data_IF_982175381984
#
_entry.id   IF_982175381984
#
_cell.length_a   1.000
_cell.length_b   1.000
_cell.length_c   1.000
_cell.angle_alpha   90.00
_cell.angle_beta   90.00
_cell.angle_gamma   90.00
#
_symmetry.space_group_name_H-M   'P 1'
#
loop_
_entity.id
_entity.type
_entity.pdbx_description
1 polymer ?
#
# COMPACT_ATOMS: atom_id res chain seq x y z
N UNK A 1 11.78 -62.63 32.71
CA UNK A 1 11.91 -61.27 33.53
C UNK A 1 12.54 -60.31 33.10
N UNK A 2 13.09 -60.22 32.08
CA UNK A 2 14.23 -59.15 31.33
C UNK A 2 13.66 -58.05 30.22
N UNK A 3 12.11 -58.86 29.27
CA UNK A 3 12.01 -58.59 28.43
C UNK A 3 10.42 -57.90 28.91
N UNK A 4 9.91 -58.29 30.23
CA UNK A 4 8.61 -57.63 30.64
C UNK A 4 8.90 -56.81 31.22
N UNK A 5 9.99 -56.30 31.76
CA UNK A 5 10.73 -54.82 32.04
C UNK A 5 10.78 -53.79 31.38
N UNK A 6 11.02 -54.07 29.81
CA UNK A 6 11.63 -53.24 28.74
C UNK A 6 10.20 -52.75 28.57
N UNK A 7 9.08 -53.94 28.50
CA UNK A 7 7.82 -53.11 28.00
C UNK A 7 6.58 -52.61 28.95
N UNK A 8 7.13 -52.22 30.48
CA UNK A 8 7.04 -51.77 31.41
C UNK A 8 7.05 -50.90 31.42
N UNK A 9 8.73 -50.15 31.70
CA UNK A 9 9.43 -48.86 30.93
C UNK A 9 8.85 -48.11 29.93
N UNK A 10 8.66 -48.78 28.69
CA UNK A 10 7.97 -47.97 27.51
C UNK A 10 6.16 -47.66 27.75
N UNK A 11 6.22 -48.53 28.26
CA UNK A 11 4.62 -48.18 28.85
C UNK A 11 4.67 -46.79 29.85
N UNK A 12 5.20 -46.87 30.54
CA UNK A 12 5.62 -45.47 31.65
C UNK A 12 6.05 -44.01 30.89
N UNK A 13 6.97 -44.43 30.33
CA UNK A 13 7.24 -43.73 29.37
C UNK A 13 6.57 -42.92 28.45
N UNK A 14 5.62 -43.99 27.63
CA UNK A 14 4.12 -43.67 26.81
C UNK A 14 3.42 -42.37 27.47
N UNK A 15 3.04 -43.35 28.89
CA UNK A 15 2.14 -42.25 29.91
C UNK A 15 2.71 -41.37 30.38
N UNK A 16 4.02 -41.11 30.65
CA UNK A 16 4.65 -39.54 31.32
C UNK A 16 4.33 -38.94 29.43
N UNK A 17 4.72 -39.35 28.68
CA UNK A 17 4.82 -38.45 26.98
C UNK A 17 3.74 -38.05 26.82
N UNK A 18 2.59 -38.94 27.32
CA UNK A 18 1.27 -38.56 26.85
C UNK A 18 0.56 -37.65 27.81
N UNK A 19 1.27 -37.59 29.07
CA UNK A 19 0.83 -36.30 30.43
C UNK A 19 1.08 -35.26 29.94
N UNK A 20 2.55 -34.95 29.50
CA UNK A 20 3.44 -33.80 29.21
C UNK A 20 2.74 -33.17 28.40
N UNK A 21 2.30 -33.98 27.24
CA UNK A 21 1.54 -33.09 25.63
C UNK A 21 0.49 -32.80 26.02
N UNK A 22 -0.50 -33.80 27.12
CA UNK A 22 -1.77 -33.54 27.43
C UNK A 22 -1.57 -32.10 27.86
N UNK A 23 -0.67 -31.96 29.44
CA UNK A 23 -0.44 -30.55 30.40
C UNK A 23 -0.06 -29.76 29.35
N UNK A 24 0.99 -29.84 28.49
CA UNK A 24 1.49 -28.96 27.51
C UNK A 24 0.13 -28.19 26.43
N UNK A 25 -0.40 -28.89 25.71
CA UNK A 25 -1.83 -28.89 25.29
C UNK A 25 -3.10 -28.12 25.63
N UNK A 26 -2.93 -28.49 27.35
CA UNK A 26 -3.94 -27.71 27.87
C UNK A 26 -3.47 -26.06 28.34
N UNK A 27 -2.43 -25.69 28.70
CA UNK A 27 -1.43 -24.96 28.82
C UNK A 27 -1.48 -23.82 27.89
N UNK A 28 -1.76 -23.80 26.36
CA UNK A 28 -1.28 -22.81 25.47
C UNK A 28 -3.06 -22.31 25.41
N UNK A 29 -2.88 -21.16 25.06
CA UNK A 29 -4.49 -20.52 24.71
C UNK A 29 -4.84 -21.05 23.12
N UNK A 30 -3.76 -21.17 22.01
CA UNK A 30 -4.20 -21.20 20.93
C UNK A 30 -3.10 -22.24 20.21
N UNK A 31 -3.37 -23.03 19.58
CA UNK A 31 -1.75 -23.61 18.60
C UNK A 31 -2.64 -24.04 17.35
N UNK A 32 -1.81 -23.54 16.51
CA UNK A 32 -1.84 -23.53 15.28
C UNK A 32 -0.79 -24.56 14.05
N UNK A 33 -0.76 -25.48 13.86
CA UNK A 33 -0.22 -26.35 12.70
C UNK A 33 -0.64 -26.22 11.63
N UNK A 34 0.51 -26.30 10.52
CA UNK A 34 0.70 -26.26 9.37
C UNK A 34 -0.42 -24.77 8.94
N UNK A 35 -0.78 -23.51 9.30
CA UNK A 35 -1.62 -23.14 8.83
C UNK A 35 -2.97 -23.28 9.71
N UNK A 36 -3.86 -23.97 10.19
CA UNK A 36 -4.91 -24.53 10.98
C UNK A 36 -4.78 -24.20 12.27
N UNK A 37 -5.79 -23.68 12.84
CA UNK A 37 -6.15 -23.62 14.38
C UNK A 37 -6.38 -24.54 15.01
N UNK A 38 -5.79 -25.76 15.72
CA UNK A 38 -6.20 -26.68 16.12
C UNK A 38 -7.06 -26.47 17.46
N UNK A 39 -6.25 -25.47 18.14
CA UNK A 39 -6.89 -25.16 19.36
C UNK A 39 -6.91 -23.45 19.97
N UNK A 40 -8.01 -22.76 20.26
CA UNK A 40 -8.31 -21.14 20.17
C UNK A 40 -9.23 -20.95 21.56
N UNK A 41 -9.07 -20.85 22.56
CA UNK A 41 -9.12 -20.31 23.92
C UNK A 41 -9.95 -18.93 23.63
N UNK A 42 -8.68 -17.96 23.55
CA UNK A 42 -9.15 -16.73 22.99
C UNK A 42 -10.77 -16.58 22.48
N UNK A 43 -10.74 -15.30 22.67
CA UNK A 43 -12.25 -14.45 22.57
C UNK A 43 -11.39 -13.70 20.94
N UNK A 44 -12.60 -13.13 20.58
CA UNK A 44 -12.07 -13.10 18.99
C UNK A 44 -11.23 -11.14 19.07
N UNK A 45 -11.53 -10.76 20.37
CA UNK A 45 -11.02 -9.52 20.69
C UNK A 45 -9.21 -9.70 20.76
N UNK A 46 -9.10 -10.59 21.78
CA UNK A 46 -7.91 -11.13 22.23
C UNK A 46 -7.05 -11.89 21.08
N UNK A 47 -7.75 -12.62 20.22
CA UNK A 47 -7.46 -13.25 18.86
C UNK A 47 -7.02 -11.68 18.08
N UNK A 48 -7.54 -11.17 17.97
CA UNK A 48 -7.30 -9.41 17.08
C UNK A 48 -5.61 -9.10 17.81
N UNK A 49 -5.92 -9.03 19.16
CA UNK A 49 -4.38 -8.58 19.76
C UNK A 49 -3.56 -9.82 19.61
N UNK A 50 -3.53 -11.02 19.19
CA UNK A 50 -2.28 -11.68 19.27
C UNK A 50 -1.98 -11.60 17.89
N UNK A 51 -2.89 -11.11 16.72
CA UNK A 51 -2.63 -11.27 15.37
C UNK A 51 -1.77 -9.97 14.85
N UNK A 52 -2.04 -8.83 15.48
CA UNK A 52 -1.45 -7.98 15.88
C UNK A 52 0.67 -8.34 15.61
N UNK A 53 0.71 -8.95 17.42
CA UNK A 53 1.71 -9.20 17.38
C UNK A 53 2.74 -10.19 16.57
N UNK A 54 1.71 -11.24 16.08
CA UNK A 54 2.50 -11.99 15.23
C UNK A 54 2.53 -11.24 13.59
N UNK A 55 2.35 -10.14 13.36
CA UNK A 55 2.36 -9.56 12.27
C UNK A 55 3.31 -8.37 12.05
N UNK A 56 3.63 -7.85 13.48
CA UNK A 56 5.27 -7.62 14.03
C UNK A 56 6.22 -8.34 14.05
N UNK A 57 5.97 -9.87 13.96
CA UNK A 57 7.11 -10.63 14.76
C UNK A 57 7.41 -11.21 13.13
N UNK A 58 6.53 -10.68 11.82
CA UNK A 58 6.38 -11.19 10.67
C UNK A 58 6.12 -12.80 9.90
N UNK A 59 5.16 -13.02 11.59
CA UNK A 59 4.55 -14.88 11.41
C UNK A 59 3.52 -14.69 10.99
N UNK A 60 3.03 -14.25 9.41
CA UNK A 60 1.68 -14.20 8.45
C UNK A 60 1.13 -15.58 8.39
N UNK A 61 1.63 -16.78 8.39
CA UNK A 61 0.92 -18.03 8.28
C UNK A 61 0.09 -17.82 10.12
N UNK A 62 0.85 -17.94 10.72
CA UNK A 62 -0.03 -17.70 12.32
C UNK A 62 -1.01 -17.12 12.21
N UNK A 63 -0.71 -15.90 11.69
CA UNK A 63 -1.57 -14.55 12.03
C UNK A 63 -2.76 -14.99 10.81
N UNK A 64 -3.11 -15.14 9.99
CA UNK A 64 -3.29 -15.54 9.31
C UNK A 64 -4.90 -16.60 9.34
N UNK A 65 -3.91 -17.84 9.91
CA UNK A 65 -4.43 -18.89 10.43
C UNK A 65 -5.58 -18.47 11.71
N UNK A 66 -5.47 -17.72 12.21
CA UNK A 66 -5.94 -17.14 13.76
C UNK A 66 -6.86 -16.26 13.04
N UNK A 67 -7.03 -15.63 12.35
CA UNK A 67 -7.62 -14.13 11.39
C UNK A 67 -9.23 -15.09 10.73
N UNK A 68 -8.60 -16.37 9.99
CA UNK A 68 -9.48 -16.73 9.03
C UNK A 68 -10.19 -17.99 10.29
N UNK A 69 -9.47 -18.13 11.58
CA UNK A 69 -10.82 -18.49 12.57
C UNK A 69 -11.75 -17.91 13.56
N UNK A 70 -11.28 -16.73 13.53
CA UNK A 70 -12.17 -15.12 13.22
C UNK A 70 -13.37 -15.42 12.54
N UNK A 71 -12.99 -15.78 11.32
CA UNK A 71 -14.20 -15.45 10.37
C UNK A 71 -15.38 -16.80 10.43
N UNK A 72 -14.72 -17.71 10.62
CA UNK A 72 -15.27 -19.00 11.05
C UNK A 72 -16.18 -18.69 12.03
N UNK A 73 -15.94 -18.29 13.08
CA UNK A 73 -16.34 -18.70 14.45
C UNK A 73 -17.39 -17.03 14.76
N UNK A 74 -16.64 -16.11 14.42
CA UNK A 74 -17.73 -15.16 14.63
C UNK A 74 -19.13 -15.09 13.86
N UNK A 75 -20.11 -14.71 14.92
CA UNK A 75 -21.26 -14.86 14.84
C UNK A 75 -22.22 -13.77 13.95
N UNK A 76 -21.53 -12.55 14.20
CA UNK A 76 -22.14 -11.29 13.58
C UNK A 76 -21.15 -10.93 11.68
N UNK A 77 -21.75 -10.04 11.15
CA UNK A 77 -21.37 -9.57 10.00
C UNK A 77 -20.09 -9.08 11.07
N UNK A 78 -20.36 -8.00 11.35
CA UNK A 78 -19.14 -7.10 11.70
C UNK A 78 -18.07 -8.02 12.21
N UNK A 79 -18.28 -9.11 13.14
CA UNK A 79 -16.84 -10.23 13.43
C UNK A 79 -16.06 -10.82 12.57
N UNK A 80 -16.89 -11.10 11.14
CA UNK A 80 -16.91 -12.24 9.31
C UNK A 80 -15.82 -11.11 8.98
N UNK A 81 -16.21 -9.71 8.86
CA UNK A 81 -15.53 -8.42 8.01
C UNK A 81 -14.24 -8.09 9.00
N UNK A 82 -14.36 -7.94 10.31
CA UNK A 82 -13.19 -7.82 10.74
C UNK A 82 -12.32 -8.48 10.72
N UNK A 83 -12.19 -10.57 10.72
CA UNK A 83 -11.48 -10.89 10.11
C UNK A 83 -10.97 -11.06 8.49
N UNK A 84 -11.77 -10.68 7.80
CA UNK A 84 -11.50 -10.76 6.43
C UNK A 84 -10.44 -9.23 6.34
N UNK A 85 -11.00 -8.19 6.86
CA UNK A 85 -9.83 -6.98 7.27
C UNK A 85 -8.49 -7.41 7.67
N UNK A 86 -8.11 -8.79 8.91
CA UNK A 86 -7.17 -8.76 8.92
C UNK A 86 -6.39 -9.14 7.79
N UNK A 87 -6.69 -10.28 7.12
CA UNK A 87 -6.69 -11.04 5.96
C UNK A 87 -6.14 -10.32 4.99
N UNK A 88 -6.56 -8.90 4.41
CA UNK A 88 -6.05 -8.03 4.12
C UNK A 88 -4.65 -7.23 4.66
N UNK A 89 -4.93 -6.88 6.00
CA UNK A 89 -3.88 -6.28 6.28
C UNK A 89 -2.19 -7.17 6.32
N UNK A 90 -2.72 -8.30 6.09
CA UNK A 90 -1.67 -9.72 6.26
C UNK A 90 -1.14 -9.46 4.54
N UNK A 91 -2.40 -9.78 3.58
CA UNK A 91 -1.62 -9.64 2.43
C UNK A 91 -0.94 -8.34 2.12
N UNK A 92 -1.03 -7.57 2.76
CA UNK A 92 -0.59 -6.34 1.95
C UNK A 92 0.75 -6.27 2.85
N UNK A 93 1.37 -6.53 3.96
CA UNK A 93 2.06 -6.65 4.32
C UNK A 93 3.32 -7.87 3.34
N UNK A 94 2.81 -8.64 3.45
CA UNK A 94 3.43 -9.62 2.65
C UNK A 94 3.85 -8.92 1.18
N UNK A 95 3.42 -7.95 0.60
CA UNK A 95 3.30 -7.28 -0.89
C UNK A 95 2.77 -8.63 -1.64
N UNK A 96 1.33 -8.90 -1.63
CA UNK A 96 0.48 -9.82 -2.20
C UNK A 96 -0.72 -9.04 -3.08
N UNK A 97 -0.92 -8.11 -3.36
CA UNK A 97 -2.16 -7.28 -3.98
C UNK A 97 -3.32 -8.52 -4.61
N UNK A 98 -3.04 -9.58 -5.21
CA UNK A 98 -4.69 -10.21 -5.51
C UNK A 98 -4.70 -10.64 -4.39
N UNK A 99 -4.30 -11.76 -3.33
CA UNK A 99 -4.38 -11.54 -2.03
C UNK A 99 -5.39 -10.62 -1.20
N UNK A 100 -4.81 -9.59 -1.44
CA UNK A 100 -5.06 -8.40 -0.70
C UNK A 100 -6.95 -8.20 -1.06
N UNK A 101 -7.08 -8.10 -2.44
CA UNK A 101 -8.13 -7.76 -3.00
C UNK A 101 -9.04 -8.78 -3.04
N UNK A 102 -8.49 -10.30 -3.21
CA UNK A 102 -9.34 -11.53 -2.92
C UNK A 102 -9.95 -11.47 -1.71
N UNK A 103 -9.09 -10.93 -0.24
CA UNK A 103 -9.81 -10.78 0.79
C UNK A 103 -10.83 -9.95 1.21
N UNK A 104 -10.76 -8.84 0.48
CA UNK A 104 -11.08 -7.17 0.29
C UNK A 104 -12.89 -7.70 -0.40
N UNK A 105 -12.76 -8.52 -1.45
CA UNK A 105 -14.03 -8.92 -2.01
C UNK A 105 -15.10 -9.81 -1.44
N UNK A 106 -13.67 -10.67 -0.35
CA UNK A 106 -14.83 -11.73 0.66
C UNK A 106 -15.60 -11.04 1.77
N UNK A 107 -14.79 -9.44 2.07
CA UNK A 107 -15.52 -8.94 3.07
C UNK A 107 -16.95 -7.97 2.67
N UNK A 108 -16.67 -7.49 0.98
CA UNK A 108 -17.94 -7.07 0.83
C UNK A 108 -18.55 -7.98 0.98
N UNK A 109 -18.85 -9.57 0.49
CA UNK A 109 -19.58 -10.44 0.42
C UNK A 109 -20.26 -10.57 1.75
N UNK A 110 -19.90 -10.47 2.78
CA UNK A 110 -20.26 -10.73 3.96
C UNK A 110 -20.96 -9.78 4.69
N UNK A 111 -20.61 -8.17 4.11
CA UNK A 111 -21.52 -6.90 4.46
C UNK A 111 -23.39 -7.39 4.41
N UNK A 112 -24.05 -6.88 5.48
CA UNK A 112 -25.43 -7.36 6.06
C UNK A 112 -26.44 -6.30 5.98
N UNK A 113 -27.66 -6.37 6.16
CA UNK A 113 -28.69 -5.15 7.00
C UNK A 113 -27.83 -4.38 8.21
N UNK A 114 -27.56 -5.50 8.96
CA UNK A 114 -27.36 -5.79 10.31
C UNK A 114 -25.61 -4.90 10.47
N UNK A 115 -24.63 -5.17 9.74
CA UNK A 115 -23.36 -4.11 10.12
C UNK A 115 -23.29 -3.20 9.81
N UNK A 116 -22.64 -3.04 10.84
CA UNK A 116 -22.47 -1.38 11.50
C UNK A 116 -22.00 -0.47 10.32
N UNK A 117 -22.05 1.10 10.45
CA UNK A 117 -21.55 1.97 9.63
C UNK A 117 -20.04 1.85 9.32
N UNK A 118 -19.68 1.78 10.77
CA UNK A 118 -17.94 1.51 11.02
C UNK A 118 -17.26 0.28 9.59
N UNK A 119 -18.07 -0.53 9.80
CA UNK A 119 -17.44 -2.00 9.40
C UNK A 119 -17.60 -1.95 7.68
N UNK A 120 -18.77 -1.12 7.52
CA UNK A 120 -19.23 -0.94 5.95
C UNK A 120 -18.17 0.27 5.43
N UNK A 121 -18.23 1.13 6.09
CA UNK A 121 -17.06 1.92 5.66
C UNK A 121 -15.48 1.39 5.46
N UNK A 122 -15.16 0.45 6.26
CA UNK A 122 -14.27 0.30 6.61
C UNK A 122 -13.80 -1.12 5.00
N UNK A 123 -14.69 -2.05 4.80
CA UNK A 123 -14.62 -2.86 4.22
C UNK A 123 -14.89 -1.98 2.18
N UNK A 124 -15.17 -1.05 2.19
CA UNK A 124 -15.09 -0.22 1.51
C UNK A 124 -13.96 0.42 0.72
N UNK A 125 -13.57 1.13 1.98
CA UNK A 125 -12.03 1.77 2.13
C UNK A 125 -10.85 0.63 1.61
N UNK A 126 -10.77 -0.52 2.27
CA UNK A 126 -9.93 -1.93 1.31
C UNK A 126 -10.21 -2.13 0.29
N UNK A 127 -11.53 -2.36 0.09
CA UNK A 127 -11.34 -2.56 -1.64
C UNK A 127 -10.84 -1.70 -2.13
N UNK A 128 -11.31 -0.44 -1.84
CA UNK A 128 -10.28 1.05 -3.09
C UNK A 128 -9.51 0.73 -2.82
N UNK A 129 -8.55 0.69 -1.53
CA UNK A 129 -6.87 0.34 -1.30
C UNK A 129 -6.39 -0.71 -2.65
N UNK A 130 -7.35 -1.96 -1.90
CA UNK A 130 -6.68 -3.45 -2.77
C UNK A 130 -6.82 -2.86 -4.35
N UNK A 131 -8.11 -2.38 -4.68
CA UNK A 131 -7.70 -2.41 -6.27
C UNK A 131 -6.38 -1.40 -6.49
N UNK A 132 -6.50 -0.35 -5.87
CA UNK A 132 -5.15 0.35 -6.39
C UNK A 132 -3.76 -0.13 -6.42
N UNK A 133 -3.56 -0.78 -5.57
CA UNK A 133 -2.55 -1.51 -5.23
C UNK A 133 -1.93 -2.67 -6.19
N UNK A 134 -2.79 -3.63 -6.45
CA UNK A 134 -2.88 -4.40 -7.15
C UNK A 134 -2.59 -3.90 -9.08
N UNK A 135 -3.42 -1.98 -9.10
CA UNK A 135 -3.62 -1.48 -10.16
C UNK A 135 -2.29 -1.13 -10.42
N UNK A 136 -1.31 -0.49 -9.66
CA UNK A 136 -0.09 -0.21 -9.41
C UNK A 136 1.03 -1.24 -9.41
N UNK A 137 0.77 -2.71 -9.06
CA UNK A 137 1.93 -3.62 -8.78
C UNK A 137 1.39 -4.47 -10.13
N UNK A 138 0.60 -4.91 -11.03
CA UNK A 138 0.52 -5.62 -11.88
C UNK A 138 -0.56 -4.83 -13.03
N UNK A 139 -0.40 -3.03 -12.77
CA UNK A 139 -0.30 -3.05 -13.97
C UNK A 139 -1.76 -2.61 -14.77
N UNK A 140 -2.94 -2.96 -13.88
CA UNK A 140 -4.36 -2.99 -14.09
C UNK A 140 -4.65 -1.56 -14.32
N UNK A 141 -4.40 -0.80 -14.91
CA UNK A 141 -4.28 0.69 -14.70
C UNK A 141 -5.77 1.37 -15.01
N UNK A 142 -6.55 0.40 -16.03
CA UNK A 142 -7.94 0.43 -16.30
C UNK A 142 -8.92 0.51 -15.04
N UNK A 143 -8.39 -0.24 -13.99
CA UNK A 143 -9.13 -0.37 -12.74
C UNK A 143 -9.21 0.58 -11.46
N UNK A 144 -8.43 1.65 -11.97
CA UNK A 144 -8.08 2.97 -11.12
C UNK A 144 -9.39 3.74 -10.74
N UNK A 145 -10.63 3.47 -12.02
CA UNK A 145 -12.28 4.10 -11.63
C UNK A 145 -12.60 3.17 -10.80
N UNK A 146 -12.37 2.04 -10.93
CA UNK A 146 -13.23 1.14 -9.65
C UNK A 146 -12.69 1.34 -8.12
N UNK A 147 -11.56 1.40 -8.03
CA UNK A 147 -10.61 2.13 -6.95
C UNK A 147 -11.26 3.29 -6.26
N UNK A 148 -11.25 4.47 -6.99
CA UNK A 148 -12.00 5.76 -7.01
C UNK A 148 -13.48 5.46 -6.60
N UNK A 149 -13.91 4.69 -7.07
CA UNK A 149 -15.19 4.76 -6.61
C UNK A 149 -15.65 3.52 -5.45
N UNK A 150 -15.28 3.05 -5.05
CA UNK A 150 -15.22 2.18 -3.52
C UNK A 150 -14.62 3.14 -2.29
N UNK A 151 -13.46 4.23 -2.76
CA UNK A 151 -12.75 5.14 -2.05
C UNK A 151 -14.05 6.00 -1.56
N UNK A 152 -14.33 6.67 -2.58
CA UNK A 152 -15.60 7.55 -2.66
C UNK A 152 -16.61 7.41 -1.73
N UNK A 153 -16.98 5.91 -1.79
CA UNK A 153 -18.48 5.11 -1.14
C UNK A 153 -18.06 5.19 0.18
N UNK A 154 -16.94 4.95 0.23
CA UNK A 154 -16.16 4.90 1.97
C UNK A 154 -16.47 5.91 2.06
N UNK A 155 -15.83 7.19 1.78
CA UNK A 155 -15.88 8.57 2.41
C UNK A 155 -17.44 9.12 2.49
N UNK A 156 -18.45 8.50 1.89
CA UNK A 156 -20.01 8.85 2.17
C UNK A 156 -20.36 7.85 3.41
N UNK A 157 -19.85 7.02 3.87
CA UNK A 157 -19.87 6.23 4.95
C UNK A 157 -19.51 7.30 6.14
N UNK A 158 -20.43 8.05 6.88
CA UNK A 158 -20.27 9.25 8.42
C UNK A 158 -20.44 7.83 9.70
N UNK A 159 -20.12 7.09 10.64
CA UNK A 159 -20.48 6.72 11.28
C UNK A 159 -20.14 7.37 12.88
N UNK A 160 -21.04 8.45 13.39
CA UNK A 160 -21.36 9.19 14.11
C UNK A 160 -20.27 8.60 15.73
N UNK A 161 -21.12 7.12 15.91
CA UNK A 161 -20.57 6.95 17.21
C UNK A 161 -19.27 5.94 16.88
N UNK A 162 -18.75 6.12 15.44
CA UNK A 162 -16.71 5.10 15.98
C UNK A 162 -16.38 6.94 15.59
N UNK A 163 -16.29 7.72 15.66
CA UNK A 163 -15.51 9.11 15.14
C UNK A 163 -13.96 8.75 14.96
N UNK A 164 -13.58 8.01 15.94
CA UNK A 164 -11.56 7.73 15.22
C UNK A 164 -11.66 6.47 14.53
N UNK A 165 -12.80 5.73 14.30
CA UNK A 165 -12.52 4.61 13.04
C UNK A 165 -12.53 6.04 11.62
N UNK A 166 -13.57 6.51 12.04
CA UNK A 166 -14.44 7.37 10.80
C UNK A 166 -13.30 8.15 10.17
N UNK A 167 -12.62 8.81 10.90
CA UNK A 167 -11.39 10.18 11.17
C UNK A 167 -10.48 9.09 10.18
N UNK A 168 -9.18 7.92 10.85
CA UNK A 168 -8.76 7.37 10.10
C UNK A 168 -9.03 6.37 8.98
N UNK A 169 -10.00 6.25 8.54
CA UNK A 169 -10.28 5.60 7.24
C UNK A 169 -10.81 6.88 6.39
N UNK A 170 -10.74 7.95 6.49
CA UNK A 170 -11.10 9.25 5.95
C UNK A 170 -9.75 9.71 5.61
N UNK A 171 -8.93 9.81 6.85
CA UNK A 171 -7.44 9.80 6.45
C UNK A 171 -6.65 8.90 5.27
N UNK A 172 -6.67 7.60 5.45
CA UNK A 172 -6.40 6.62 4.55
C UNK A 172 -7.41 7.24 2.49
N UNK A 173 -8.47 7.27 3.08
CA UNK A 173 -8.87 7.12 1.72
C UNK A 173 -8.34 8.29 1.15
N UNK A 174 -8.43 9.43 1.54
CA UNK A 174 -8.25 10.93 1.35
C UNK A 174 -7.04 10.92 0.66
N UNK A 175 -5.44 10.35 1.35
CA UNK A 175 -4.30 10.11 1.03
C UNK A 175 -4.21 9.31 -0.62
N UNK A 176 -4.95 8.22 -0.53
CA UNK A 176 -4.65 7.35 -1.59
C UNK A 176 -5.76 7.69 -3.23
N UNK A 177 -6.87 8.44 -2.50
CA UNK A 177 -7.38 9.30 -3.56
C UNK A 177 -6.76 10.21 -3.93
N UNK A 178 -5.93 10.83 -3.64
CA UNK A 178 -4.74 12.36 -3.72
C UNK A 178 -3.86 11.20 -4.46
N UNK A 179 -3.22 10.15 -4.21
CA UNK A 179 -1.92 9.65 -4.89
C UNK A 179 -2.69 9.01 -6.50
N UNK A 180 -3.93 8.49 -6.50
CA UNK A 180 -4.12 7.93 -7.62
C UNK A 180 -4.83 9.25 -9.03
N UNK A 181 -5.48 9.79 -8.40
CA UNK A 181 -5.25 11.63 -9.17
C UNK A 181 -4.33 12.13 -9.70
N UNK A 182 -2.83 12.04 -8.49
CA UNK A 182 -1.80 12.19 -9.43
C UNK A 182 -0.88 11.44 -10.29
N UNK A 183 -0.57 10.18 -9.75
CA UNK A 183 -0.31 9.35 -10.74
C UNK A 183 -0.87 8.63 -11.64
N UNK A 184 -2.16 8.01 -11.42
CA UNK A 184 -3.07 7.50 -12.49
C UNK A 184 -3.79 8.42 -13.15
N UNK A 185 -4.27 9.41 -12.61
CA UNK A 185 -5.15 10.41 -13.85
C UNK A 185 -4.32 11.75 -14.40
N UNK A 186 -3.09 12.22 -13.49
CA UNK A 186 -2.28 13.28 -13.80
C UNK A 186 -3.29 14.19 -13.40
N UNK A 187 -4.41 14.12 -12.82
CA UNK A 187 -4.82 15.84 -12.29
C UNK A 187 -4.51 16.05 -11.38
N UNK A 188 -3.25 17.22 -11.28
CA UNK A 188 -3.08 17.94 -10.39
C UNK A 188 -3.87 18.66 -9.67
N UNK A 189 -5.01 19.28 -10.09
CA UNK A 189 -6.14 19.87 -9.26
C UNK A 189 -6.88 18.53 -8.72
N UNK A 190 -7.44 17.67 -8.89
CA UNK A 190 -8.18 17.13 -8.44
C UNK A 190 -7.20 16.39 -7.23
N UNK A 191 -5.81 15.72 -7.09
CA UNK A 191 -5.01 15.38 -6.72
C UNK A 191 -4.97 16.46 -5.26
N UNK A 192 -4.79 17.71 -5.58
CA UNK A 192 -4.24 18.90 -4.28
C UNK A 192 -5.75 18.97 -3.55
N UNK A 193 -6.99 19.02 -4.24
CA UNK A 193 -8.35 18.72 -3.67
C UNK A 193 -7.91 17.89 -2.73
N UNK A 194 -7.74 16.85 -2.79
CA UNK A 194 -7.57 15.79 -1.50
C UNK A 194 -6.49 15.48 -0.49
N UNK A 195 -5.43 15.96 -1.25
CA UNK A 195 -4.25 16.33 -0.61
C UNK A 195 -4.42 17.44 0.59
N UNK A 196 -5.13 18.58 0.31
CA UNK A 196 -5.67 19.55 1.12
C UNK A 196 -6.65 18.68 1.87
N UNK A 197 -7.52 18.12 1.94
CA UNK A 197 -8.28 17.54 3.48
C UNK A 197 -7.80 16.27 4.13
N UNK A 198 -6.83 15.47 3.25
CA UNK A 198 -5.64 14.62 4.16
C UNK A 198 -5.12 15.89 5.26
N UNK A 199 -4.30 17.09 4.66
CA UNK A 199 -3.62 17.95 5.71
C UNK A 199 -4.68 18.18 6.61
N UNK A 200 -6.04 18.49 5.90
CA UNK A 200 -7.15 19.09 7.50
C UNK A 200 -7.17 18.21 8.52
N UNK A 201 -6.96 16.84 8.45
CA UNK A 201 -6.91 15.67 9.50
C UNK A 201 -6.17 15.48 10.20
N UNK A 202 -5.00 15.59 9.24
CA UNK A 202 -3.56 14.97 9.86
C UNK A 202 -3.65 16.44 11.00
N UNK A 203 -4.12 17.68 10.98
CA UNK A 203 -3.67 18.26 11.68
C UNK A 203 -3.73 17.81 13.29
N UNK A 204 -5.54 16.73 13.33
CA UNK A 204 -5.60 16.13 14.05
C UNK A 204 -4.34 15.40 15.11
N UNK A 205 -4.11 14.81 14.08
CA UNK A 205 -2.98 13.20 14.43
C UNK A 205 -2.03 13.67 15.48
N UNK A 206 -2.37 13.32 16.80
CA UNK A 206 -1.42 13.56 17.96
C UNK A 206 -0.34 12.08 18.22
N UNK A 207 -0.13 11.25 17.21
CA UNK A 207 -0.04 10.40 17.93
C UNK A 207 1.17 9.97 16.29
N UNK A 208 1.71 11.02 15.07
CA UNK A 208 2.12 10.58 14.21
C UNK A 208 1.99 9.47 13.80
N UNK A 209 0.29 8.75 13.61
CA UNK A 209 0.37 7.78 12.94
C UNK A 209 0.34 7.78 11.16
N UNK A 210 0.35 9.15 10.74
CA UNK A 210 0.06 9.34 9.08
C UNK A 210 1.43 10.26 8.96
N UNK A 211 2.63 10.55 9.76
CA UNK A 211 3.74 11.48 9.62
C UNK A 211 4.36 10.92 8.06
N UNK A 212 4.52 9.52 7.70
CA UNK A 212 4.88 8.89 6.65
C UNK A 212 4.35 9.38 5.25
N UNK A 213 3.03 9.09 5.46
CA UNK A 213 2.15 9.86 4.43
C UNK A 213 1.84 10.94 4.28
N UNK A 214 1.69 12.05 5.52
CA UNK A 214 2.33 13.46 5.30
C UNK A 214 3.22 13.84 4.82
N UNK A 215 4.62 13.22 4.95
CA UNK A 215 5.57 13.91 4.59
C UNK A 215 5.58 13.29 3.08
N UNK A 216 5.01 12.35 2.31
CA UNK A 216 4.80 11.95 0.78
C UNK A 216 4.39 13.22 0.01
N UNK A 217 2.65 13.25 1.04
CA UNK A 217 1.68 13.81 -0.13
C UNK A 217 2.31 15.35 0.10
N UNK A 218 3.19 16.13 1.09
CA UNK A 218 3.87 17.33 1.14
C UNK A 218 5.13 17.40 0.01
N UNK A 219 5.39 16.43 -0.24
CA UNK A 219 6.14 16.35 -1.07
C UNK A 219 5.73 16.54 -2.87
N UNK A 220 4.79 15.78 -2.70
CA UNK A 220 3.66 15.60 -4.32
C UNK A 220 3.08 17.10 -4.56
N UNK A 221 2.95 17.43 -3.38
CA UNK A 221 2.29 18.82 -3.50
C UNK A 221 2.47 19.95 -4.27
N UNK A 222 3.96 19.89 -3.38
CA UNK A 222 5.03 20.36 -4.70
C UNK A 222 5.20 20.79 -5.79
N UNK A 223 5.21 19.75 -6.35
CA UNK A 223 4.37 18.77 -8.16
C UNK A 223 3.18 19.25 -8.71
N UNK A 224 2.39 19.37 -8.07
CA UNK A 224 1.35 20.19 -7.71
C UNK A 224 1.35 21.29 -8.25
N UNK A 225 2.04 21.69 -7.04
CA UNK A 225 1.99 23.50 -6.78
C UNK A 225 2.90 24.01 -8.33
N UNK A 226 3.69 23.28 -8.56
CA UNK A 226 5.20 23.38 -9.96
C UNK A 226 4.18 23.36 -11.43
N UNK A 227 3.34 22.26 -10.99
CA UNK A 227 2.31 22.35 -12.66
C UNK A 227 1.20 22.95 -12.84
N UNK A 228 0.63 23.37 -11.63
CA UNK A 228 -0.52 24.05 -11.53
C UNK A 228 -0.57 25.80 -11.53
N UNK A 229 1.21 26.21 -11.61
CA UNK A 229 1.77 27.27 -11.61
C UNK A 229 1.26 28.76 -10.52
N UNK A 230 1.14 27.29 -9.57
CA UNK A 230 1.43 28.11 -7.73
C UNK A 230 2.47 28.75 -7.14
N UNK A 231 3.12 29.45 -7.57
CA UNK A 231 4.43 29.89 -7.12
C UNK A 231 4.79 30.26 -5.66
N UNK A 232 3.85 30.91 -5.17
CA UNK A 232 3.69 31.30 -3.38
C UNK A 232 4.08 29.74 -3.11
N UNK A 233 2.76 29.31 -3.43
CA UNK A 233 2.53 28.04 -2.36
C UNK A 233 3.65 27.00 -2.47
N UNK A 234 4.60 26.65 -3.85
CA UNK A 234 5.94 26.14 -3.79
C UNK A 234 6.64 26.70 -3.21
N UNK A 235 6.81 27.79 -3.03
CA UNK A 235 7.83 28.50 -2.15
C UNK A 235 7.81 28.31 -0.68
N UNK A 236 6.02 28.53 -0.61
CA UNK A 236 5.76 27.96 1.16
C UNK A 236 6.34 26.73 1.55
N UNK A 237 5.76 25.55 0.47
CA UNK A 237 6.06 24.45 0.91
C UNK A 237 7.83 23.55 0.81
N UNK A 238 8.56 24.64 0.04
CA UNK A 238 10.01 24.52 -0.01
C UNK A 238 10.70 24.98 1.59
N UNK A 239 9.87 26.11 2.15
CA UNK A 239 10.18 26.91 3.39
C UNK A 239 10.05 25.58 4.17
N UNK A 240 9.08 24.83 4.52
CA UNK A 240 8.39 23.68 5.57
C UNK A 240 9.75 22.36 5.33
N UNK A 241 9.96 21.99 4.28
CA UNK A 241 10.70 21.87 3.85
C UNK A 241 12.21 21.59 4.49
N UNK A 242 12.65 22.77 4.01
CA UNK A 242 13.65 23.74 4.31
C UNK A 242 14.10 23.52 6.04
N UNK A 243 12.88 23.51 6.98
CA UNK A 243 12.87 23.97 8.34
C UNK A 243 12.52 22.74 8.81
N UNK A 244 12.06 21.72 8.47
CA UNK A 244 11.74 20.73 8.82
C UNK A 244 12.57 19.50 8.40
N UNK A 245 13.74 19.81 7.63
CA UNK A 245 14.93 19.28 7.21
C UNK A 245 15.64 17.99 8.19
N UNK A 246 15.66 18.60 9.03
CA UNK A 246 16.88 17.31 10.17
C UNK A 246 15.72 16.39 11.39
N UNK A 247 14.49 16.50 11.18
CA UNK A 247 13.08 15.72 11.25
C UNK A 247 12.77 14.59 10.19
N UNK A 248 13.10 15.22 9.53
CA UNK A 248 12.47 14.04 7.65
C UNK A 248 13.20 13.15 7.47
N UNK A 249 14.68 13.56 7.64
CA UNK A 249 15.62 12.43 7.62
C UNK A 249 15.76 10.65 7.58
N UNK A 250 14.66 11.07 9.05
CA UNK A 250 14.45 9.46 9.92
C UNK A 250 13.61 8.32 8.72
N UNK A 251 12.28 9.30 8.53
CA UNK A 251 11.46 8.93 7.65
C UNK A 251 11.22 9.06 6.42
N UNK A 252 12.21 9.61 5.48
CA UNK A 252 12.01 9.55 4.11
C UNK A 252 13.52 9.10 3.73
N UNK A 253 13.60 8.40 2.82
CA UNK A 253 15.29 7.69 2.09
C UNK A 253 16.05 8.48 1.47
N UNK A 254 14.69 9.82 0.89
CA UNK A 254 15.03 10.61 -0.35
C UNK A 254 15.01 11.81 -0.27
N UNK A 255 14.52 12.13 1.33
CA UNK A 255 14.84 13.52 1.45
C UNK A 255 15.61 14.47 1.36
N UNK A 256 16.64 14.32 0.87
CA UNK A 256 17.45 15.21 0.57
C UNK A 256 17.31 15.76 -0.63
N UNK A 257 16.66 14.62 -1.50
CA UNK A 257 16.26 14.69 -3.29
C UNK A 257 15.00 15.57 -3.22
N UNK A 258 14.16 15.44 -2.09
CA UNK A 258 12.83 16.13 -2.19
C UNK A 258 13.11 17.64 -2.11
N UNK A 259 14.39 18.10 -0.90
CA UNK A 259 14.26 19.40 -1.19
C UNK A 259 14.86 19.81 -2.36
N UNK A 260 15.52 19.35 -3.28
CA UNK A 260 16.55 19.83 -4.21
C UNK A 260 15.85 19.71 -5.49
N UNK A 261 14.33 19.07 -5.29
CA UNK A 261 13.55 19.16 -6.34
C UNK A 261 12.57 19.94 -6.17
N UNK A 262 12.64 20.69 -5.21
CA UNK A 262 11.83 22.35 -4.61
C UNK A 262 12.56 22.80 -5.02
N UNK A 263 14.20 23.20 -4.84
CA UNK A 263 14.94 24.04 -5.53
C UNK A 263 14.64 24.44 -6.84
N UNK A 264 14.87 23.45 -7.25
CA UNK A 264 14.84 23.31 -8.95
C UNK A 264 13.31 23.59 -9.44
N UNK A 265 12.30 23.32 -8.86
CA UNK A 265 11.39 23.62 -9.45
C UNK A 265 11.06 25.68 -9.44
N UNK A 266 11.71 26.20 -8.42
CA UNK A 266 11.83 27.47 -7.50
C UNK A 266 12.77 27.80 -8.93
N UNK A 267 13.75 27.42 -9.23
CA UNK A 267 14.73 28.31 -10.39
C UNK A 267 14.23 27.87 -11.22
N UNK A 268 13.64 26.76 -11.84
CA UNK A 268 12.66 26.82 -13.24
C UNK A 268 11.67 27.99 -13.18
N UNK A 269 10.94 28.53 -12.34
CA UNK A 269 9.45 29.08 -12.67
C UNK A 269 10.35 30.81 -12.24
N UNK A 270 11.40 30.70 -11.78
CA UNK A 270 11.93 32.33 -11.91
C UNK A 270 12.84 32.60 -13.05
N UNK A 271 12.62 31.60 -14.18
CA UNK A 271 13.37 31.71 -15.37
C UNK A 271 15.00 31.55 -15.13
N UNK A 272 15.81 30.63 -13.79
CA UNK A 272 17.07 30.74 -13.55
C UNK A 272 17.57 29.38 -14.21
N UNK A 273 17.59 29.00 -15.57
CA UNK A 273 17.28 27.71 -15.96
C UNK A 273 19.27 27.63 -16.07
N UNK A 274 19.93 28.32 -16.02
CA UNK A 274 21.49 27.95 -15.57
C UNK A 274 21.74 26.89 -14.58
N UNK A 275 21.20 27.61 -13.21
CA UNK A 275 20.91 27.08 -11.44
C UNK A 275 20.22 25.70 -11.73
N UNK A 276 18.95 25.89 -12.36
CA UNK A 276 18.04 24.20 -12.36
C UNK A 276 18.65 23.53 -13.75
N UNK A 277 19.65 23.76 -14.21
CA UNK A 277 20.01 22.93 -15.24
C UNK A 277 21.40 21.97 -14.39
N UNK A 278 21.65 22.88 -13.57
CA UNK A 278 23.01 22.14 -12.48
C UNK A 278 22.69 21.47 -11.38
N UNK A 279 21.28 21.78 -11.16
CA UNK A 279 20.25 21.08 -9.99
C UNK A 279 19.99 19.76 -11.03
N UNK A 280 19.54 19.37 -11.68
CA UNK A 280 19.13 18.97 -12.86
C UNK A 280 19.92 17.83 -13.15
N UNK A 281 21.39 17.80 -13.33
CA UNK A 281 22.70 17.51 -13.70
C UNK A 281 23.15 16.21 -12.57
N UNK A 282 22.75 17.03 -11.31
CA UNK A 282 23.98 16.35 -10.51
C UNK A 282 22.77 15.53 -9.51
N UNK A 283 21.53 16.01 -9.43
CA UNK A 283 20.52 15.43 -8.74
C UNK A 283 19.88 13.82 -9.52
N UNK A 284 18.87 14.37 -10.50
CA UNK A 284 18.33 13.38 -11.13
C UNK A 284 18.00 13.75 -12.86
N UNK A 285 18.75 13.72 -13.44
CA UNK A 285 19.30 13.82 -15.01
C UNK A 285 17.87 13.39 -15.87
N UNK A 286 17.39 12.49 -15.03
CA UNK A 286 16.14 11.76 -16.49
C UNK A 286 14.78 12.42 -15.10
N UNK A 287 14.66 12.56 -14.37
CA UNK A 287 13.17 12.79 -13.50
C UNK A 287 13.02 14.29 -13.62
N UNK A 288 13.71 15.03 -13.28
CA UNK A 288 14.48 16.44 -13.10
C UNK A 288 14.17 16.93 -14.86
N UNK A 289 14.96 16.33 -15.74
CA UNK A 289 15.45 16.24 -16.97
C UNK A 289 14.12 16.57 -17.87
N UNK A 290 13.09 15.59 -17.70
CA UNK A 290 11.48 15.84 -17.86
C UNK A 290 11.26 17.03 -17.76
N UNK A 291 11.14 17.56 -16.73
CA UNK A 291 10.49 19.28 -16.22
C UNK A 291 11.42 20.27 -17.19
N UNK A 292 12.66 20.35 -16.87
CA UNK A 292 13.37 21.03 -17.44
C UNK A 292 13.54 21.00 -18.88
N UNK A 293 14.00 19.68 -19.98
CA UNK A 293 13.88 20.28 -21.34
C UNK A 293 12.37 20.51 -21.59
N UNK A 294 11.17 20.09 -21.52
CA UNK A 294 10.34 20.86 -21.71
C UNK A 294 10.05 22.08 -21.20
N UNK A 295 10.60 22.33 -20.02
CA UNK A 295 10.61 24.10 -20.01
C UNK A 295 11.21 24.78 -21.39
N UNK A 296 12.41 24.43 -21.58
CA UNK A 296 13.69 25.02 -22.51
C UNK A 296 12.97 24.63 -23.99
N UNK A 297 12.17 23.81 -24.25
CA UNK A 297 11.92 23.32 -25.70
C UNK A 297 12.65 22.41 -26.29
N UNK A 298 13.36 21.60 -25.15
CA UNK A 298 14.73 20.62 -25.73
C UNK A 298 14.21 19.41 -26.11
N UNK A 299 13.21 19.00 -27.13
CA UNK A 299 12.77 17.46 -27.37
C UNK A 299 13.20 15.96 -27.40
N UNK A 300 14.77 16.74 -28.08
CA UNK A 300 15.73 15.26 -28.11
C UNK A 300 16.28 15.18 -27.01
N UNK A 301 16.87 16.09 -26.07
CA UNK A 301 16.88 15.88 -24.91
C UNK A 301 15.74 15.49 -23.70
N UNK A 302 14.62 15.81 -23.30
CA UNK A 302 13.64 15.52 -23.25
C UNK A 302 13.47 14.27 -23.60
N UNK A 303 13.18 13.78 -24.86
CA UNK A 303 13.35 11.87 -24.78
C UNK A 303 14.00 11.01 -24.37
N UNK A 304 15.33 11.65 -24.29
CA UNK A 304 16.16 10.82 -23.83
C UNK A 304 16.44 10.82 -21.92
N UNK A 305 15.61 11.62 -21.59
CA UNK A 305 15.40 11.67 -20.20
C UNK A 305 14.01 10.87 -19.62
N UNK A 306 13.21 11.19 -20.80
CA UNK A 306 11.81 10.02 -20.17
C UNK A 306 12.33 8.78 -20.39
N UNK A 307 12.71 8.28 -21.41
CA UNK A 307 13.38 7.04 -21.72
C UNK A 307 14.21 6.76 -20.71
N UNK A 308 14.97 6.98 -20.04
CA UNK A 308 15.89 7.12 -19.03
C UNK A 308 15.49 6.63 -17.66
N UNK A 309 14.39 7.61 -17.39
CA UNK A 309 13.74 7.06 -16.24
C UNK A 309 12.49 6.48 -16.23
N UNK A 310 11.25 6.20 -17.91
CA UNK A 310 10.62 4.76 -18.15
C UNK A 310 11.14 3.61 -17.78
N UNK A 311 12.56 3.17 -18.31
CA UNK A 311 13.43 2.28 -18.34
C UNK A 311 13.77 1.79 -16.65
N UNK A 312 13.61 2.58 -15.70
CA UNK A 312 14.14 2.23 -14.17
C UNK A 312 12.45 2.35 -13.19
N UNK A 313 11.53 2.96 -13.99
CA UNK A 313 10.30 3.01 -13.16
C UNK A 313 9.17 2.83 -14.44
N UNK A 314 9.61 1.36 -14.76
CA UNK A 314 8.56 0.88 -15.59
C UNK A 314 7.43 0.78 -15.40
N UNK A 315 6.89 0.41 -14.24
CA UNK A 315 5.93 0.09 -13.89
C UNK A 315 4.89 1.50 -14.30
N UNK A 316 4.97 3.17 -13.87
CA UNK A 316 4.66 3.79 -14.53
C UNK A 316 4.41 4.09 -15.87
N UNK A 317 4.77 3.13 -16.79
CA UNK A 317 4.61 3.11 -18.13
C UNK A 317 3.11 3.30 -18.83
N UNK A 318 2.18 2.22 -18.30
CA UNK A 318 0.78 2.27 -18.43
C UNK A 318 -0.05 3.23 -18.34
N UNK A 319 0.31 4.72 -16.78
CA UNK A 319 0.12 5.57 -16.44
C UNK A 319 0.21 6.74 -17.44
N UNK A 320 -1.45 7.46 -17.29
CA UNK A 320 -1.97 8.20 -18.16
C UNK A 320 -0.49 9.65 -17.95
N UNK A 321 -0.47 10.25 -16.88
CA UNK A 321 1.14 11.42 -16.77
C UNK A 321 2.22 10.60 -17.69
N UNK A 322 2.88 9.55 -17.47
CA UNK A 322 3.93 8.72 -18.26
C UNK A 322 2.96 9.16 -19.68
N UNK A 323 2.02 8.45 -20.28
CA UNK A 323 1.83 8.62 -21.13
C UNK A 323 1.36 10.02 -21.92
N UNK A 324 1.39 11.02 -21.28
CA UNK A 324 1.15 12.59 -22.10
C UNK A 324 2.65 12.80 -22.45
N UNK A 325 3.76 12.50 -21.32
CA UNK A 325 5.22 12.74 -21.60
C UNK A 325 5.41 12.57 -22.78
N UNK A 326 5.05 11.01 -23.08
CA UNK A 326 5.82 10.40 -23.80
C UNK A 326 4.96 10.95 -25.44
N UNK A 327 3.52 11.61 -25.06
CA UNK A 327 2.92 12.24 -26.41
C UNK A 327 3.66 13.99 -26.50
N UNK A 328 4.22 14.56 -25.82
CA UNK A 328 4.79 15.54 -25.61
C UNK A 328 6.14 15.77 -25.94
N UNK A 329 7.22 14.94 -25.72
CA UNK A 329 8.66 14.09 -26.11
C UNK A 329 8.36 13.62 -28.03
N UNK A 330 7.54 13.28 -27.86
CA UNK A 330 7.29 12.19 -29.49
C UNK A 330 7.77 11.36 -29.86
N UNK A 331 7.99 10.07 -28.59
CA UNK A 331 8.67 9.42 -28.66
C UNK A 331 8.26 8.26 -30.26
N UNK A 332 8.99 7.88 -30.83
CA UNK A 332 8.81 6.88 -32.09
C UNK A 332 8.20 5.94 -31.22
N UNK A 333 7.55 4.93 -32.60
CA UNK A 333 7.02 3.77 -32.45
C UNK A 333 7.67 2.66 -32.08
N UNK A 334 9.31 2.76 -32.31
CA UNK A 334 10.20 1.61 -32.02
C UNK A 334 10.52 2.14 -30.04
N UNK A 335 10.89 2.88 -29.97
CA UNK A 335 11.26 3.44 -28.69
C UNK A 335 9.35 3.06 -27.24
N UNK A 336 8.25 3.47 -27.90
CA UNK A 336 7.27 3.14 -27.14
C UNK A 336 7.13 1.25 -27.00
N UNK A 337 7.45 0.54 -27.78
CA UNK A 337 7.47 -0.99 -28.28
C UNK A 337 8.76 -1.44 -27.30
N UNK A 338 9.83 -0.97 -27.15
CA UNK A 338 10.90 -1.28 -26.09
C UNK A 338 10.06 -0.95 -24.79
N UNK A 339 9.28 0.06 -24.56
CA UNK A 339 9.61 0.16 -23.09
C UNK A 339 7.80 -0.51 -22.65
N UNK A 340 7.00 -0.86 -23.28
CA UNK A 340 5.83 -1.57 -23.20
C UNK A 340 6.25 -3.30 -23.07
N UNK A 341 7.70 -3.71 -24.43
CA UNK A 341 7.65 -5.12 -24.10
C UNK A 341 8.53 -5.15 -22.41
N UNK A 342 9.49 -4.20 -22.17
CA UNK A 342 9.85 -4.05 -20.81
C UNK A 342 8.73 -4.05 -19.64
N UNK A 343 7.52 -3.42 -19.93
CA UNK A 343 6.39 -3.18 -18.66
C UNK A 343 5.62 -4.73 -18.89
N UNK A 344 5.48 -5.17 -19.82
CA UNK A 344 5.22 -6.65 -20.09
C UNK A 344 5.87 -7.69 -18.97
N UNK A 345 7.39 -7.37 -19.60
CA UNK A 345 8.07 -8.40 -18.58
C UNK A 345 7.87 -8.07 -17.21
N UNK A 346 8.14 -6.63 -16.61
CA UNK A 346 7.96 -6.37 -15.30
C UNK A 346 6.41 -6.92 -14.84
N UNK A 347 5.47 -6.80 -14.99
CA UNK A 347 4.07 -7.24 -14.89
C UNK A 347 4.01 -8.69 -14.43
N UNK A 348 4.40 -9.72 -15.52
CA UNK A 348 4.62 -10.99 -15.81
C UNK A 348 5.71 -11.39 -14.44
N UNK A 349 6.88 -10.82 -14.03
CA UNK A 349 7.88 -11.13 -12.90
C UNK A 349 6.94 -10.53 -11.85
N UNK A 350 6.07 -9.67 -11.48
CA UNK A 350 5.61 -9.58 -10.06
C UNK A 350 4.56 -10.21 -9.96
N UNK A 351 4.11 -10.74 -11.31
CA UNK A 351 2.12 -11.57 -11.09
C UNK A 351 3.80 -13.15 -10.64
N UNK A 352 4.73 -13.63 -10.89
CA UNK A 352 5.19 -14.52 -10.09
C UNK A 352 5.35 -14.54 -8.88
N UNK A 353 6.41 -13.48 -8.43
CA UNK A 353 5.83 -13.18 -7.16
C UNK A 353 4.88 -13.08 -6.00
N UNK A 354 4.39 -13.01 -6.38
CA UNK A 354 2.42 -12.55 -5.82
C UNK A 354 2.40 -14.38 -6.35
N UNK A 355 2.39 -15.24 -6.80
CA UNK A 355 1.94 -16.60 -7.06
C UNK A 355 2.92 -17.76 -6.06
N UNK A 356 4.41 -17.57 -6.02
CA UNK A 356 5.19 -18.61 -5.65
C UNK A 356 6.46 -17.67 -4.08
N UNK A 357 6.67 -16.62 -4.04
CA UNK A 357 6.98 -16.08 -3.05
C UNK A 357 6.22 -15.13 -2.33
N UNK A 358 5.57 -14.36 -2.01
CA UNK A 358 4.54 -13.75 -1.12
C UNK A 358 3.32 -14.17 -1.15
N UNK A 359 3.04 -15.40 -1.04
CA UNK A 359 2.05 -16.43 -0.69
C UNK A 359 1.84 -17.44 0.73
N UNK A 360 0.45 -16.95 1.17
CA UNK A 360 0.91 -18.03 2.40
C UNK A 360 0.45 -19.50 2.19
N UNK A 361 0.86 -20.46 2.82
CA UNK A 361 1.17 -21.34 2.55
C UNK A 361 -0.35 -22.26 2.49
N UNK A 362 -1.61 -22.00 3.04
CA UNK A 362 -2.72 -22.61 2.96
C UNK A 362 -3.36 -21.73 1.73
N UNK A 363 -3.04 -20.80 1.09
CA UNK A 363 -3.48 -19.86 0.20
C UNK A 363 -2.79 -19.79 -1.16
N UNK A 364 -1.99 -20.73 -1.66
CA UNK A 364 -1.31 -21.18 -2.86
C UNK A 364 -2.31 -21.00 -4.06
N UNK A 365 -3.71 -21.66 -3.33
CA UNK A 365 -4.35 -21.56 -5.19
C UNK A 365 -5.66 -20.19 -5.07
N UNK A 366 -5.33 -19.58 -3.78
CA UNK A 366 -5.92 -18.21 -3.88
C UNK A 366 -5.04 -17.09 -4.71
N UNK A 367 -3.97 -17.21 -4.55
CA UNK A 367 -3.59 -16.23 -5.29
C UNK A 367 -3.44 -16.80 -6.60
N UNK A 368 -3.77 -18.19 -7.06
CA UNK A 368 -3.78 -18.49 -8.49
C UNK A 368 -5.38 -18.10 -9.17
N UNK A 369 -6.47 -18.15 -8.14
CA UNK A 369 -7.61 -17.66 -8.58
C UNK A 369 -8.06 -16.28 -8.71
N UNK A 370 -7.22 -15.38 -7.73
CA UNK A 370 -7.16 -13.95 -7.34
C UNK A 370 -6.52 -13.10 -8.72
N UNK A 371 -5.96 -14.11 -9.98
CA UNK A 371 -5.55 -13.73 -11.32
C UNK A 371 -6.53 -13.95 -12.68
N UNK A 372 -7.47 -15.28 -12.19
CA UNK A 372 -8.24 -15.31 -13.19
C UNK A 372 -9.94 -14.52 -12.98
#
# INVERSE_FOLDING_TARGET
MRQRRKWLIIGVIGIILVYFGLRLFLSYKYIVIYGKVIKNTLSIDETHREITKFEDEERYDTAAALAKWIVKNAKTSDGKVSGYFRLVEIAYQMGNPMMEEYYANLALKNLDSDTSLWVKKTAYCYKGLSIAEKSWELGEVERMSEAVYWLEKSLKVNDPTGPKYTWDFNVRAYNSLALIYLEAYGDYKKALGYIEKFFELVKQDKENKFLKEYITLLSYSGDCYYELGMKDKLREVYNIWKKNYPKYKDYFKNYKFQLKMLEFFNKLIDGKYKEAEEIMKKEDPEYLGIYYYRKVGDIEKGKRALIGFGKRNIGFYPFPLFQRWVKEFKLSEKEKKELEVMWKRWVEENRKRCMTTNVLRSDKEIAKRGWR
#
